data_IF_942076351358
#
_entry.id   IF_942076351358
#
_cell.length_a   1.000
_cell.length_b   1.000
_cell.length_c   1.000
_cell.angle_alpha   90.00
_cell.angle_beta   90.00
_cell.angle_gamma   90.00
#
_symmetry.space_group_name_H-M   'P 1'
#
loop_
_entity.id
_entity.type
_entity.pdbx_description
1 polymer ?
#
# COMPACT_ATOMS: atom_id res chain seq x y z
N UNK A 1 8.14 -4.65 35.48
CA UNK A 1 7.82 -5.42 34.29
C UNK A 1 7.70 -4.53 32.93
N UNK A 2 8.36 -4.39 32.40
CA UNK A 2 8.04 -3.98 31.32
C UNK A 2 8.00 -4.42 29.71
N UNK A 3 6.92 -3.73 29.09
CA UNK A 3 5.84 -4.37 28.19
C UNK A 3 7.30 -4.55 27.08
N UNK A 4 7.51 -5.76 26.66
CA UNK A 4 8.29 -6.23 25.57
C UNK A 4 8.15 -5.53 24.79
N UNK A 5 8.51 -4.44 23.88
CA UNK A 5 8.36 -4.50 22.17
C UNK A 5 8.39 -5.45 21.67
N UNK A 6 7.23 -5.97 21.17
CA UNK A 6 7.14 -7.01 20.06
C UNK A 6 7.97 -6.61 18.72
N UNK A 7 9.58 -7.04 18.54
CA UNK A 7 9.87 -7.16 17.65
C UNK A 7 9.21 -7.47 16.46
N UNK A 8 9.47 -6.54 15.75
CA UNK A 8 8.78 -6.41 14.23
C UNK A 8 8.88 -7.87 13.64
N UNK A 9 7.85 -8.54 13.30
CA UNK A 9 7.89 -9.95 12.89
C UNK A 9 7.84 -9.26 11.41
N UNK A 10 9.56 -9.26 10.66
CA UNK A 10 9.38 -9.06 9.69
C UNK A 10 9.58 -10.11 8.08
N UNK A 11 8.45 -10.57 7.82
CA UNK A 11 8.59 -11.13 6.69
C UNK A 11 9.42 -10.84 5.76
N UNK A 12 10.32 -11.64 4.97
CA UNK A 12 11.66 -10.85 4.47
C UNK A 12 11.85 -12.05 3.17
N UNK A 13 12.26 -11.26 2.31
CA UNK A 13 13.01 -11.68 1.05
C UNK A 13 14.09 -13.02 2.05
N UNK A 14 13.89 -14.60 1.60
CA UNK A 14 14.99 -15.34 2.54
C UNK A 14 16.54 -14.88 2.55
N UNK A 15 16.90 -14.65 3.64
CA UNK A 15 18.15 -14.29 3.15
C UNK A 15 18.69 -15.90 3.45
N UNK A 16 19.79 -16.43 2.65
CA UNK A 16 20.12 -18.11 2.62
C UNK A 16 20.29 -18.59 3.81
N UNK A 17 20.58 -17.65 5.25
CA UNK A 17 21.12 -18.02 6.43
C UNK A 17 20.64 -18.23 7.80
N UNK A 18 19.33 -16.94 7.25
CA UNK A 18 18.58 -16.68 8.66
C UNK A 18 16.53 -16.72 8.40
N UNK A 19 16.48 -16.53 6.61
CA UNK A 19 15.21 -16.53 6.54
C UNK A 19 14.40 -15.02 6.36
N UNK A 20 15.97 -13.82 7.10
CA UNK A 20 15.11 -12.51 7.37
C UNK A 20 16.09 -11.52 6.61
N UNK A 21 15.37 -11.30 5.65
CA UNK A 21 16.28 -9.95 4.70
C UNK A 21 16.26 -8.67 5.98
N UNK A 22 16.97 -7.94 5.86
CA UNK A 22 17.42 -6.73 6.22
C UNK A 22 16.69 -5.62 5.38
N UNK A 23 15.60 -4.76 5.31
CA UNK A 23 15.12 -3.99 4.44
C UNK A 23 15.13 -2.54 4.97
N UNK A 24 15.73 -1.82 4.61
CA UNK A 24 15.69 -0.20 5.24
C UNK A 24 14.51 0.30 4.55
N UNK A 25 13.63 0.54 5.13
CA UNK A 25 12.93 1.58 5.17
C UNK A 25 13.04 3.47 5.38
N UNK A 26 12.06 3.96 4.74
CA UNK A 26 12.05 5.64 5.05
C UNK A 26 11.48 5.80 6.29
N UNK A 27 11.73 6.83 6.81
CA UNK A 27 11.17 7.42 8.08
C UNK A 27 9.38 7.25 7.89
N UNK A 28 8.47 7.63 6.94
CA UNK A 28 7.03 7.35 7.35
C UNK A 28 6.55 5.64 6.59
N UNK A 29 7.65 5.02 5.50
CA UNK A 29 7.27 3.67 5.43
C UNK A 29 7.54 2.80 6.79
N UNK A 30 8.37 3.09 7.85
CA UNK A 30 8.57 2.69 8.66
C UNK A 30 7.33 3.10 9.38
N UNK A 31 6.99 4.61 9.76
CA UNK A 31 5.92 4.34 10.28
C UNK A 31 4.56 3.63 10.07
N UNK A 32 4.13 3.78 8.76
CA UNK A 32 3.17 3.06 8.07
C UNK A 32 2.98 1.55 8.93
N UNK A 33 4.49 1.00 8.45
CA UNK A 33 4.51 -0.42 8.74
C UNK A 33 4.37 -0.75 10.47
N UNK A 34 4.60 0.31 11.45
CA UNK A 34 4.48 0.34 12.61
C UNK A 34 3.09 0.20 12.71
N UNK A 35 1.99 0.92 12.60
CA UNK A 35 0.76 1.42 12.24
C UNK A 35 -0.09 0.52 11.84
N UNK A 36 0.56 -0.72 10.92
CA UNK A 36 -0.26 -1.66 10.51
C UNK A 36 -0.09 -2.98 11.30
N UNK A 37 0.84 -3.00 12.19
CA UNK A 37 1.59 -4.07 12.88
C UNK A 37 0.80 -3.97 13.90
N UNK A 38 0.71 -2.80 14.99
CA UNK A 38 -0.73 -2.74 15.83
C UNK A 38 -1.86 -3.65 15.44
N UNK A 39 -2.64 -3.52 14.45
CA UNK A 39 -4.17 -4.23 14.38
C UNK A 39 -4.24 -5.74 14.79
N UNK A 40 -4.65 -5.98 15.26
CA UNK A 40 -5.19 -6.95 16.04
C UNK A 40 -5.15 -8.49 15.04
N UNK A 41 -5.44 -8.46 13.76
CA UNK A 41 -5.00 -9.09 12.66
C UNK A 41 -3.94 -9.58 11.85
N UNK A 42 -3.26 -8.20 12.18
CA UNK A 42 -1.82 -8.73 11.45
C UNK A 42 -0.97 -9.37 11.48
N UNK A 43 -0.56 -9.90 10.76
CA UNK A 43 0.72 -11.56 10.75
C UNK A 43 1.91 -11.02 10.51
N UNK A 44 1.99 -10.35 9.40
CA UNK A 44 3.33 -9.75 8.96
C UNK A 44 3.37 -9.07 7.72
N UNK A 45 4.16 -8.65 7.10
CA UNK A 45 4.46 -7.59 5.90
C UNK A 45 5.10 -8.24 5.10
N UNK A 46 5.38 -7.83 3.58
CA UNK A 46 6.49 -8.13 2.46
C UNK A 46 6.76 -7.05 2.18
N UNK A 47 8.27 -6.42 2.01
CA UNK A 47 8.07 -5.54 0.55
C UNK A 47 8.36 -6.24 -0.68
N UNK A 48 7.19 -5.91 -1.14
CA UNK A 48 7.51 -6.44 -3.13
C UNK A 48 8.11 -5.37 -3.88
N UNK A 49 9.80 -6.52 -4.39
CA UNK A 49 10.79 -5.81 -4.66
C UNK A 49 10.72 -5.93 -6.05
N UNK A 50 10.45 -4.42 -6.69
CA UNK A 50 10.90 -4.55 -8.11
C UNK A 50 11.74 -5.68 -9.11
N UNK A 51 11.46 -5.83 -10.09
CA UNK A 51 12.06 -7.14 -11.40
C UNK A 51 12.15 -8.03 -10.41
N UNK A 52 11.94 -8.62 -9.24
CA UNK A 52 11.52 -10.21 -8.68
C UNK A 52 10.58 -11.17 -9.50
N UNK A 53 10.98 -12.18 -9.87
CA UNK A 53 9.94 -12.81 -10.61
C UNK A 53 9.00 -13.65 -10.25
N UNK A 54 9.27 -12.90 -8.58
CA UNK A 54 7.82 -13.30 -7.94
C UNK A 54 6.63 -12.14 -7.24
N UNK A 55 7.59 -10.86 -7.44
CA UNK A 55 6.77 -9.84 -7.39
C UNK A 55 5.71 -9.57 -7.93
N UNK A 56 4.43 -8.81 -6.95
CA UNK A 56 3.40 -8.18 -7.79
C UNK A 56 3.95 -6.90 -8.89
N UNK A 57 3.63 -7.67 -10.29
CA UNK A 57 3.59 -6.39 -10.82
C UNK A 57 2.20 -5.84 -11.87
N UNK A 58 2.32 -4.99 -11.93
CA UNK A 58 1.32 -4.12 -12.65
C UNK A 58 1.64 -3.41 -13.62
N UNK A 59 1.10 -3.27 -15.08
CA UNK A 59 1.24 -2.57 -16.26
C UNK A 59 0.79 -1.03 -15.97
N UNK A 60 1.22 -0.21 -16.24
CA UNK A 60 0.53 0.96 -16.30
C UNK A 60 1.09 1.32 -17.64
N UNK A 61 0.69 2.83 -18.32
CA UNK A 61 0.44 3.28 -19.36
C UNK A 61 0.70 4.82 -19.13
N UNK A 62 1.96 5.38 -19.49
CA UNK A 62 2.58 6.35 -19.39
C UNK A 62 3.30 7.42 -20.63
N UNK A 63 2.37 8.31 -21.24
CA UNK A 63 2.74 9.09 -22.20
C UNK A 63 2.20 7.77 -23.38
N UNK A 64 1.47 6.87 -23.56
CA UNK A 64 1.64 5.65 -24.64
C UNK A 64 2.63 4.44 -24.76
N UNK A 65 3.64 4.94 -23.36
CA UNK A 65 4.64 3.78 -23.12
C UNK A 65 3.88 2.89 -22.13
N UNK A 66 3.79 1.81 -22.21
CA UNK A 66 3.73 0.54 -20.87
C UNK A 66 5.14 0.33 -20.41
N UNK A 67 4.95 0.57 -18.95
CA UNK A 67 5.48 0.34 -17.56
C UNK A 67 5.09 -0.51 -16.76
N UNK A 68 6.20 -1.14 -16.06
CA UNK A 68 6.37 -1.86 -14.57
C UNK A 68 5.93 -1.09 -13.46
N UNK A 69 4.78 -1.40 -12.57
CA UNK A 69 4.65 -0.75 -12.00
C UNK A 69 4.57 -1.83 -10.66
N UNK A 70 5.56 -1.97 -9.12
CA UNK A 70 5.61 -2.98 -7.86
C UNK A 70 5.00 -1.96 -7.12
N UNK A 71 3.97 -2.26 -6.45
CA UNK A 71 3.32 -1.84 -5.34
C UNK A 71 4.05 -2.01 -4.02
N UNK A 72 4.55 -0.91 -3.11
CA UNK A 72 5.79 -0.92 -2.13
C UNK A 72 5.35 -2.27 -1.04
N UNK A 73 4.37 -2.62 -0.42
CA UNK A 73 3.99 -3.56 0.08
C UNK A 73 2.72 -4.42 0.57
N UNK A 74 2.95 -5.79 0.77
CA UNK A 74 1.94 -6.87 0.80
C UNK A 74 1.70 -6.98 2.27
N UNK A 75 0.76 -6.88 2.83
CA UNK A 75 0.41 -7.44 4.55
C UNK A 75 -0.62 -8.35 4.51
N UNK A 76 -0.65 -9.10 5.40
CA UNK A 76 -1.40 -10.62 5.46
C UNK A 76 -2.04 -10.45 6.84
N UNK A 77 -2.86 -10.62 6.89
CA UNK A 77 -4.13 -10.50 7.61
C UNK A 77 -4.55 -11.70 7.94
N UNK A 78 -5.25 -12.02 9.30
CA UNK A 78 -5.95 -12.93 9.55
C UNK A 78 -7.52 -12.85 9.06
N UNK A 79 -8.36 -13.40 8.30
CA UNK A 79 -9.40 -13.00 7.96
C UNK A 79 -10.72 -14.06 8.64
N UNK A 80 -11.48 -14.49 9.21
CA UNK A 80 -12.11 -14.94 9.79
C UNK A 80 -12.99 -16.25 8.34
N UNK A 81 -13.03 -15.50 7.38
CA UNK A 81 -13.90 -16.71 6.27
C UNK A 81 -12.33 -17.62 5.21
N UNK A 82 -11.32 -16.84 5.28
CA UNK A 82 -10.86 -17.44 4.37
C UNK A 82 -9.44 -18.04 4.99
N UNK A 83 -9.37 -17.89 6.25
CA UNK A 83 -8.22 -18.01 7.33
C UNK A 83 -7.15 -16.66 7.01
N UNK A 84 -6.19 -16.17 5.91
CA UNK A 84 -5.64 -15.10 5.44
C UNK A 84 -5.88 -14.69 4.08
N UNK A 85 -5.54 -13.47 4.44
CA UNK A 85 -6.22 -12.43 3.28
C UNK A 85 -4.56 -11.32 2.79
N UNK A 86 -4.37 -10.78 1.72
CA UNK A 86 -3.68 -9.91 1.14
C UNK A 86 -3.87 -8.89 0.93
N UNK A 87 -3.52 -7.88 1.94
CA UNK A 87 -3.37 -6.39 1.29
C UNK A 87 -2.49 -5.87 0.73
N UNK A 88 -2.79 -4.84 -0.23
CA UNK A 88 -2.20 -3.95 -1.19
C UNK A 88 -1.79 -2.88 -0.32
N UNK A 89 -0.60 -2.38 0.41
CA UNK A 89 -0.38 -0.56 0.27
C UNK A 89 0.81 0.00 -0.46
N UNK A 90 0.02 0.70 -1.42
CA UNK A 90 1.14 1.53 -2.13
C UNK A 90 1.15 3.32 -1.34
N UNK A 91 2.07 3.19 -0.36
CA UNK A 91 2.60 4.62 -0.34
C UNK A 91 3.07 5.76 -1.27
N UNK A 92 2.85 6.75 -1.37
CA UNK A 92 3.28 7.88 -2.38
C UNK A 92 3.11 9.11 -1.95
N UNK A 93 4.15 10.01 -2.74
CA UNK A 93 4.38 11.52 -2.70
C UNK A 93 3.63 12.14 -3.68
N UNK A 94 2.62 13.07 -3.07
CA UNK A 94 2.03 14.15 -3.80
C UNK A 94 2.96 14.55 -5.47
N UNK A 95 4.01 14.55 -5.40
CA UNK A 95 4.93 15.14 -6.72
C UNK A 95 5.37 14.60 -7.49
N UNK A 96 4.91 13.12 -8.33
CA UNK A 96 5.37 12.34 -8.61
C UNK A 96 4.03 12.34 -10.33
N UNK A 97 5.05 12.53 -11.59
CA UNK A 97 4.05 12.53 -12.59
C UNK A 97 3.24 11.05 -12.52
N UNK A 98 3.58 10.39 -11.98
CA UNK A 98 3.45 9.10 -12.58
C UNK A 98 2.16 8.31 -11.26
N UNK A 99 1.84 9.35 -10.94
CA UNK A 99 1.09 8.95 -9.27
C UNK A 99 -0.49 8.53 -9.99
N UNK A 100 -1.11 9.40 -11.57
CA UNK A 100 -2.36 8.79 -11.51
C UNK A 100 -2.16 7.92 -12.35
N UNK A 101 -1.61 7.55 -13.29
CA UNK A 101 -1.09 5.87 -13.94
C UNK A 101 -1.05 4.96 -13.07
N UNK A 102 -0.34 5.02 -11.95
CA UNK A 102 0.13 4.10 -11.02
C UNK A 102 -1.32 3.94 -10.11
N UNK A 103 -1.88 4.75 -9.73
CA UNK A 103 -3.14 5.17 -8.72
C UNK A 103 -4.34 4.29 -9.85
N UNK A 104 -4.78 4.66 -11.12
CA UNK A 104 -5.28 3.81 -12.55
C UNK A 104 -4.90 2.56 -12.54
N UNK A 105 -3.94 1.93 -12.42
CA UNK A 105 -3.13 0.61 -12.74
C UNK A 105 -3.59 -0.55 -11.40
N UNK A 106 -3.38 -0.26 -10.06
CA UNK A 106 -4.27 -0.65 -8.62
C UNK A 106 -5.83 -0.69 -9.08
N UNK A 107 -6.12 0.73 -9.51
CA UNK A 107 -8.06 0.35 -9.39
C UNK A 107 -8.15 -0.79 -10.39
N UNK A 108 -7.85 -0.54 -11.34
CA UNK A 108 -7.84 -1.83 -12.35
C UNK A 108 -7.87 -2.96 -12.17
N UNK A 109 -6.24 -3.21 -11.32
CA UNK A 109 -6.24 -4.61 -10.48
C UNK A 109 -7.66 -4.62 -9.58
N UNK A 110 -7.89 -4.32 -8.38
CA UNK A 110 -8.76 -3.68 -7.54
C UNK A 110 -10.29 -4.64 -8.38
N UNK A 111 -10.70 -3.97 -9.63
CA UNK A 111 -11.96 -4.14 -10.18
C UNK A 111 -11.69 -5.81 -10.94
N UNK A 112 -10.35 -6.29 -10.99
CA UNK A 112 -10.28 -7.65 -11.58
C UNK A 112 -10.28 -8.86 -10.27
N UNK A 113 -9.26 -8.54 -9.67
CA UNK A 113 -9.19 -9.31 -8.13
C UNK A 113 -9.70 -9.26 -6.94
N UNK A 114 -10.49 -10.33 -6.79
CA UNK A 114 -11.19 -10.90 -5.80
C UNK A 114 -11.07 -11.60 -4.29
N UNK A 115 -9.51 -11.86 -4.79
CA UNK A 115 -8.78 -12.40 -3.53
C UNK A 115 -7.85 -11.87 -2.73
N UNK A 116 -8.36 -10.53 -2.65
CA UNK A 116 -7.14 -9.70 -1.79
C UNK A 116 -8.05 -8.82 -1.10
N UNK A 117 -7.46 -8.35 -0.03
CA UNK A 117 -8.27 -7.75 0.67
C UNK A 117 -8.20 -6.33 0.69
N UNK A 118 -7.72 -5.12 1.29
CA UNK A 118 -7.83 -3.79 0.79
C UNK A 118 -6.50 -3.70 -0.17
N UNK A 119 -6.86 -3.11 -0.84
CA UNK A 119 -6.13 -2.33 -1.86
C UNK A 119 -5.89 -0.55 -2.00
N UNK A 120 -5.12 -0.15 -1.39
CA UNK A 120 -4.81 1.05 -0.41
C UNK A 120 -3.67 2.09 -1.40
N UNK A 121 -4.13 3.19 -2.02
CA UNK A 121 -3.37 4.34 -1.71
C UNK A 121 -3.37 5.02 -0.93
N UNK A 122 -1.56 5.71 -0.61
CA UNK A 122 -1.69 6.28 0.44
C UNK A 122 -0.95 7.11 0.78
N UNK A 123 -1.90 8.57 1.33
CA UNK A 123 -0.88 9.89 1.41
C UNK A 123 -0.45 9.86 2.42
N UNK A 124 0.56 10.85 3.20
CA UNK A 124 1.37 10.75 4.35
C UNK A 124 0.87 12.68 3.99
N UNK A 125 0.14 12.86 5.36
CA UNK A 125 -0.20 14.19 5.83
C UNK A 125 0.78 14.51 7.01
N UNK A 126 0.09 15.78 7.68
CA UNK A 126 0.32 16.12 9.40
C UNK A 126 -0.70 16.41 9.70
N UNK A 127 -1.02 15.94 10.80
CA UNK A 127 -2.23 16.85 11.75
C UNK A 127 -2.24 18.41 12.18
N UNK A 128 -3.04 18.71 13.22
CA UNK A 128 -2.65 20.07 13.45
C UNK A 128 -1.32 19.98 14.69
N UNK A 129 -1.05 18.88 15.15
CA UNK A 129 0.13 18.63 16.16
C UNK A 129 1.26 18.68 15.62
N UNK A 130 1.17 18.79 14.15
CA UNK A 130 2.56 18.38 13.32
C UNK A 130 3.17 16.61 13.11
N UNK A 131 2.02 15.98 13.51
CA UNK A 131 2.07 14.26 13.84
C UNK A 131 1.82 13.99 12.37
N UNK A 132 2.05 13.19 11.72
CA UNK A 132 2.26 12.12 10.77
C UNK A 132 1.15 11.31 10.68
N UNK A 133 0.59 11.60 9.99
CA UNK A 133 -0.93 11.40 9.86
C UNK A 133 -1.01 10.32 8.13
N UNK A 134 -1.86 9.36 8.18
CA UNK A 134 -1.84 8.58 7.04
C UNK A 134 -3.44 8.83 6.19
N UNK A 135 -3.45 9.28 5.01
CA UNK A 135 -4.40 9.02 4.52
C UNK A 135 -4.80 8.05 3.28
N UNK A 136 -5.37 7.21 3.17
CA UNK A 136 -5.74 6.00 2.66
C UNK A 136 -7.38 6.45 1.96
N UNK A 137 -6.86 6.17 0.66
CA UNK A 137 -8.03 5.59 -0.43
C UNK A 137 -7.76 3.94 -0.67
N UNK A 138 -9.33 3.93 -0.20
CA UNK A 138 -9.22 2.07 -0.30
C UNK A 138 -10.04 2.11 -1.85
N UNK A 139 -9.53 0.81 -3.13
CA UNK A 139 -9.54 0.87 -3.94
C UNK A 139 -10.55 -0.32 -4.37
N UNK A 140 -10.70 -1.18 -3.43
CA UNK A 140 -11.84 -1.96 -2.79
C UNK A 140 -13.47 -1.66 -3.22
N UNK A 141 -13.20 -0.28 -2.62
CA UNK A 141 -14.80 0.40 -2.25
C UNK A 141 -14.80 0.89 -4.38
N UNK A 142 -15.70 0.49 -4.07
CA UNK A 142 -16.42 0.14 -5.77
C UNK A 142 -16.49 1.87 -6.55
N UNK A 143 -16.97 2.54 -5.38
CA UNK A 143 -17.24 4.44 -5.58
C UNK A 143 -15.85 5.20 -5.60
N UNK A 144 -14.97 4.85 -4.70
CA UNK A 144 -13.57 5.71 -4.35
C UNK A 144 -12.72 5.17 -5.65
N UNK A 145 -13.18 3.40 -6.67
CA UNK A 145 -12.42 3.22 -7.33
C UNK A 145 -12.62 3.62 -8.54
N UNK A 146 -14.06 3.87 -8.89
CA UNK A 146 -14.69 4.68 -10.15
C UNK A 146 -14.22 5.71 -10.23
N UNK A 147 -14.32 6.60 -9.34
CA UNK A 147 -13.72 8.21 -9.00
C UNK A 147 -11.99 7.69 -9.56
N UNK A 148 -11.29 6.66 -8.96
CA UNK A 148 -10.11 7.21 -9.54
C UNK A 148 -9.89 6.77 -11.14
N UNK A 149 -10.91 5.80 -11.41
CA UNK A 149 -10.35 5.33 -13.13
C UNK A 149 -11.01 6.64 -14.09
N UNK A 150 -11.89 7.61 -13.80
CA UNK A 150 -12.42 8.16 -14.10
C UNK A 150 -11.11 10.00 -14.23
N UNK A 151 -10.56 10.46 -12.84
CA UNK A 151 -9.87 11.11 -12.77
C UNK A 151 -8.74 11.11 -14.25
N UNK A 152 -8.77 12.66 -14.31
CA UNK A 152 -8.03 12.80 -15.76
C UNK A 152 -6.43 13.49 -15.12
N UNK A 153 -6.52 14.09 -14.20
CA UNK A 153 -5.53 14.97 -13.84
C UNK A 153 -5.14 14.85 -12.46
N UNK A 154 -3.85 14.82 -12.13
CA UNK A 154 -3.41 14.64 -10.46
C UNK A 154 -4.11 16.09 -9.41
N UNK A 155 -4.74 16.48 -10.13
CA UNK A 155 -5.54 17.54 -9.03
C UNK A 155 -6.70 16.45 -8.82
N UNK A 156 -7.59 15.85 -9.56
CA UNK A 156 -8.70 15.17 -9.34
C UNK A 156 -8.70 14.11 -8.46
N UNK A 157 -7.59 13.62 -8.87
CA UNK A 157 -6.74 12.45 -7.92
C UNK A 157 -6.38 12.37 -6.43
N UNK A 158 -5.77 14.02 -5.99
CA UNK A 158 -5.60 14.97 -4.87
C UNK A 158 -7.28 14.94 -4.36
N UNK A 159 -8.01 15.86 -5.16
CA UNK A 159 -9.37 16.14 -4.48
C UNK A 159 -10.39 14.94 -3.87
N UNK A 160 -9.77 13.32 -4.95
CA UNK A 160 -10.39 12.32 -4.17
C UNK A 160 -9.55 12.27 -2.46
N UNK A 161 -8.57 12.43 -2.39
CA UNK A 161 -8.05 11.40 -1.09
C UNK A 161 -8.60 12.86 -0.27
N UNK A 162 -9.22 14.34 -0.54
CA UNK A 162 -9.58 15.00 0.61
C UNK A 162 -11.05 14.63 0.40
N UNK A 163 -12.06 14.22 -0.18
CA UNK A 163 -13.42 13.99 0.05
C UNK A 163 -13.84 12.63 0.19
N UNK A 164 -12.93 11.25 -0.36
CA UNK A 164 -13.22 10.07 -0.01
C UNK A 164 -11.74 9.30 0.70
N UNK A 165 -11.28 9.96 1.21
CA UNK A 165 -9.88 9.50 2.09
C UNK A 165 -9.85 9.33 3.45
N UNK A 166 -9.57 7.85 3.71
CA UNK A 166 -9.85 7.80 5.37
C UNK A 166 -8.62 8.22 5.99
N UNK A 167 -8.88 8.35 7.23
CA UNK A 167 -7.60 8.98 8.31
C UNK A 167 -7.61 7.65 9.19
N UNK A 168 -6.53 6.92 9.51
CA UNK A 168 -6.33 5.73 10.46
C UNK A 168 -5.43 6.46 10.98
#
# INVERSE_FOLDING_TARGET
>A
LHPRVRRQRQMCIRDRDTGIAKIKLNGWESALIEEESHRTDFVCWLRNPAKAAWALCLPYDLNGEKKSFYPDFLIVRRDPAVDYVVDILEPHGNQYADNLPKAKALAEYAKTEDRIGRIQLIHKTMDAGGNNRFVRLELTDIVVRDKVLRAMTIDELNHIFDTDGIFE
#
